data_IF_135474692393
#
_entry.id   IF_135474692393
#
_cell.length_a   1.000
_cell.length_b   1.000
_cell.length_c   1.000
_cell.angle_alpha   90.00
_cell.angle_beta   90.00
_cell.angle_gamma   90.00
#
_symmetry.space_group_name_H-M   'P 1'
#
loop_
_entity.id
_entity.type
_entity.pdbx_description
1 polymer ?
#
# COMPACT_ATOMS: atom_id res chain seq x y z
N UNK A 1 -38.05 25.12 48.39
CA UNK A 1 -37.92 25.44 46.92
C UNK A 1 -36.73 26.11 46.25
N UNK A 2 -36.13 24.91 45.90
CA UNK A 2 -34.67 25.24 45.31
C UNK A 2 -35.06 23.62 44.37
N UNK A 3 -34.59 24.07 42.57
CA UNK A 3 -34.75 23.39 41.88
C UNK A 3 -33.04 22.84 41.84
N UNK A 4 -33.07 21.46 42.08
CA UNK A 4 -32.19 20.89 41.20
C UNK A 4 -31.95 20.27 39.80
N UNK A 5 -30.90 21.39 38.99
CA UNK A 5 -30.61 21.36 37.51
C UNK A 5 -30.13 19.62 37.34
N UNK A 6 -30.75 18.90 37.24
CA UNK A 6 -29.92 17.43 36.78
C UNK A 6 -29.74 17.67 35.37
N UNK A 7 -28.46 18.12 35.19
CA UNK A 7 -27.43 18.18 33.65
C UNK A 7 -27.42 16.33 33.14
N UNK A 8 -28.20 15.71 32.31
CA UNK A 8 -27.94 14.97 31.66
C UNK A 8 -26.97 15.07 30.78
N UNK A 9 -25.39 14.62 31.24
CA UNK A 9 -24.32 14.57 30.06
C UNK A 9 -24.63 12.97 29.01
N UNK A 10 -25.23 13.87 27.84
CA UNK A 10 -25.35 12.70 26.70
C UNK A 10 -24.01 12.54 26.08
N UNK A 11 -23.35 11.44 26.35
CA UNK A 11 -22.62 10.15 25.51
C UNK A 11 -23.03 10.19 24.19
N UNK A 12 -22.50 10.97 23.70
CA UNK A 12 -22.93 10.79 21.89
C UNK A 12 -21.58 10.03 21.69
N UNK A 13 -22.09 8.19 21.82
CA UNK A 13 -21.03 7.69 20.93
C UNK A 13 -21.31 7.38 19.90
N UNK A 14 -20.53 8.07 19.00
CA UNK A 14 -20.23 8.25 17.46
C UNK A 14 -19.88 6.49 16.76
N UNK A 15 -20.63 5.89 16.45
CA UNK A 15 -20.04 4.43 15.72
C UNK A 15 -19.71 4.89 14.30
N UNK A 16 -18.18 5.18 14.32
CA UNK A 16 -17.62 5.11 13.26
C UNK A 16 -17.35 3.85 12.22
N UNK A 17 -18.64 3.51 11.91
CA UNK A 17 -18.47 2.62 10.82
C UNK A 17 -17.78 2.94 9.75
N UNK A 18 -16.39 2.58 9.47
CA UNK A 18 -15.86 2.88 9.09
C UNK A 18 -16.21 1.30 7.63
N UNK A 19 -16.95 2.12 6.59
CA UNK A 19 -16.89 1.34 5.29
C UNK A 19 -15.96 1.29 4.69
N UNK A 20 -14.89 0.31 5.03
CA UNK A 20 -13.91 0.01 3.89
C UNK A 20 -14.34 0.29 2.95
N UNK A 21 -14.27 1.66 1.97
CA UNK A 21 -14.35 1.67 0.50
C UNK A 21 -12.80 1.18 0.27
N UNK A 22 -12.13 0.45 -0.35
CA UNK A 22 -10.98 0.11 -1.20
C UNK A 22 -11.09 0.89 -1.85
N UNK A 23 -10.20 2.29 -1.80
CA UNK A 23 -9.73 3.01 -3.01
C UNK A 23 -8.38 2.35 -2.76
N UNK A 24 -7.80 2.07 -3.97
CA UNK A 24 -6.46 1.76 -3.92
C UNK A 24 -5.60 3.38 -4.53
N UNK A 25 -6.09 4.49 -3.63
CA UNK A 25 -5.15 5.47 -3.57
C UNK A 25 -4.05 5.86 -2.00
N UNK A 26 -3.03 5.02 -2.39
CA UNK A 26 -2.06 5.44 -1.51
C UNK A 26 -1.90 7.04 -2.13
N UNK A 27 -2.60 7.31 -0.78
CA UNK A 27 -2.57 8.82 0.15
C UNK A 27 -0.70 9.02 0.76
N UNK A 28 0.57 9.22 -0.36
CA UNK A 28 1.62 9.80 -0.05
C UNK A 28 0.77 11.40 0.11
N UNK A 29 1.00 11.54 1.58
CA UNK A 29 0.92 12.87 1.85
C UNK A 29 1.81 13.71 1.68
N UNK A 30 2.16 14.02 0.49
CA UNK A 30 3.44 15.09 0.23
C UNK A 30 3.27 16.50 1.07
N UNK A 31 3.43 17.01 1.91
CA UNK A 31 3.45 17.82 2.06
C UNK A 31 5.28 18.82 1.56
N UNK A 32 4.75 19.75 0.86
CA UNK A 32 5.78 20.60 -0.61
C UNK A 32 6.94 21.15 0.89
N UNK A 33 8.15 20.31 0.84
CA UNK A 33 8.66 20.79 1.27
C UNK A 33 10.00 20.18 0.22
N UNK A 34 10.65 21.24 -0.68
CA UNK A 34 11.84 21.22 -0.90
C UNK A 34 12.84 20.57 -0.90
N UNK A 35 13.51 19.20 -1.33
CA UNK A 35 15.00 18.90 -1.22
C UNK A 35 15.63 17.66 -0.38
N UNK A 36 14.50 17.20 -0.09
CA UNK A 36 14.80 16.12 0.80
C UNK A 36 14.22 14.67 0.62
N UNK A 37 14.65 13.99 -0.02
CA UNK A 37 14.39 12.52 0.11
C UNK A 37 13.01 12.27 1.37
N UNK A 38 12.28 11.76 1.04
CA UNK A 38 11.36 11.74 2.48
C UNK A 38 11.10 9.94 2.43
N UNK A 39 11.36 9.29 3.42
CA UNK A 39 10.79 7.86 3.97
C UNK A 39 9.08 8.14 3.33
N UNK A 40 8.69 7.39 2.42
CA UNK A 40 6.81 6.96 2.36
C UNK A 40 6.44 5.78 3.10
N UNK A 41 5.82 6.09 3.61
CA UNK A 41 5.14 5.03 4.87
C UNK A 41 3.36 4.46 3.91
N UNK A 42 3.86 3.15 3.95
CA UNK A 42 2.33 2.65 3.19
C UNK A 42 1.77 1.97 4.28
N UNK A 43 0.77 1.99 4.58
CA UNK A 43 0.13 1.02 5.96
C UNK A 43 -1.05 0.55 5.84
N UNK A 44 -1.88 -0.37 5.97
CA UNK A 44 -2.81 -1.23 5.63
C UNK A 44 -2.90 -2.06 6.98
N UNK A 45 -4.44 -2.15 7.09
CA UNK A 45 -4.80 -2.93 8.88
C UNK A 45 -5.70 -4.29 8.21
N UNK A 46 -5.74 -5.19 8.90
CA UNK A 46 -6.45 -6.28 9.02
C UNK A 46 -7.00 -6.37 10.23
N UNK A 47 -8.27 -6.98 10.19
CA UNK A 47 -8.97 -7.34 11.52
C UNK A 47 -9.43 -8.73 10.87
N UNK A 48 -8.75 -10.29 11.86
CA UNK A 48 -9.59 -10.93 12.63
C UNK A 48 -10.62 -10.95 13.46
N UNK A 49 -11.73 -11.69 13.10
CA UNK A 49 -12.60 -11.51 14.08
C UNK A 49 -13.27 -13.65 14.33
N UNK A 50 -13.05 -13.56 15.72
CA UNK A 50 -13.95 -15.09 16.17
C UNK A 50 -14.89 -14.32 16.48
N UNK A 51 -15.76 -15.11 16.42
CA UNK A 51 -17.68 -15.15 16.87
C UNK A 51 -17.76 -16.65 17.31
N UNK A 52 -18.13 -16.54 18.68
CA UNK A 52 -17.80 -17.65 19.22
C UNK A 52 -19.17 -18.84 19.14
N UNK A 53 -19.73 -18.18 18.03
CA UNK A 53 -21.50 -18.95 17.78
C UNK A 53 -21.01 -19.46 16.59
N UNK A 54 -19.67 -19.05 15.65
CA UNK A 54 -19.40 -19.51 13.77
C UNK A 54 -18.63 -20.00 13.90
N UNK A 55 -17.70 -20.46 14.90
CA UNK A 55 -16.62 -21.42 14.48
C UNK A 55 -17.33 -22.74 15.06
N UNK A 56 -16.65 -23.48 14.11
CA UNK A 56 -16.90 -24.98 14.80
C UNK A 56 -16.22 -25.76 15.55
N UNK A 57 -16.68 -25.72 16.95
CA UNK A 57 -16.10 -26.34 18.30
C UNK A 57 -15.41 -27.69 17.53
N UNK A 58 -14.21 -27.44 17.87
CA UNK A 58 -13.26 -28.75 17.77
C UNK A 58 -13.42 -29.40 19.03
N UNK A 59 -13.81 -30.39 19.57
CA UNK A 59 -14.23 -30.31 21.15
C UNK A 59 -13.05 -31.09 21.71
N UNK A 60 -12.11 -30.98 21.54
CA UNK A 60 -10.82 -31.32 21.76
C UNK A 60 -9.20 -30.66 21.25
N UNK A 61 -9.27 -29.56 21.17
CA UNK A 61 -8.69 -28.39 20.48
C UNK A 61 -7.71 -28.37 21.68
N UNK A 62 -6.61 -29.26 22.24
CA UNK A 62 -5.40 -27.86 23.09
C UNK A 62 -5.11 -27.14 22.97
N UNK A 63 -4.38 -26.03 23.59
CA UNK A 63 -3.43 -25.30 23.01
C UNK A 63 -2.43 -25.40 21.85
N UNK A 64 -1.69 -26.57 21.88
CA UNK A 64 -0.88 -27.18 21.20
C UNK A 64 -1.37 -28.04 19.45
N UNK A 65 -2.65 -28.12 19.58
CA UNK A 65 -3.31 -28.32 18.20
C UNK A 65 -3.25 -27.08 17.93
N UNK A 66 -3.89 -26.60 18.43
CA UNK A 66 -4.08 -25.07 17.71
C UNK A 66 -2.94 -23.63 17.20
N UNK A 67 -2.08 -24.26 17.81
CA UNK A 67 -0.54 -24.04 17.67
C UNK A 67 -0.21 -23.90 16.45
N UNK A 68 -0.27 -25.66 16.75
CA UNK A 68 0.38 -26.53 15.28
C UNK A 68 -0.68 -26.46 13.93
N UNK A 69 -1.74 -25.90 13.81
CA UNK A 69 -2.60 -25.94 12.94
C UNK A 69 -2.62 -24.18 12.16
N UNK A 70 -2.39 -23.40 13.50
CA UNK A 70 -1.99 -22.10 12.98
C UNK A 70 -0.73 -21.83 12.40
N UNK A 71 0.26 -22.63 12.27
CA UNK A 71 1.96 -23.13 12.01
C UNK A 71 1.35 -23.18 10.66
N UNK A 72 0.33 -24.30 10.47
CA UNK A 72 0.34 -24.63 9.31
C UNK A 72 -0.13 -24.59 8.03
N UNK A 73 -1.72 -23.36 8.45
CA UNK A 73 -1.62 -22.50 7.53
C UNK A 73 -1.27 -21.35 7.17
N UNK A 74 -0.19 -20.85 8.14
CA UNK A 74 0.94 -19.77 7.63
C UNK A 74 1.93 -20.50 6.80
N UNK A 75 2.23 -21.84 6.81
CA UNK A 75 3.06 -22.18 5.67
C UNK A 75 2.29 -22.20 4.34
N UNK A 76 0.89 -22.81 4.06
CA UNK A 76 -0.20 -22.60 3.44
C UNK A 76 -0.19 -21.33 2.18
N UNK A 77 0.03 -20.42 3.34
CA UNK A 77 -0.14 -19.05 2.42
C UNK A 77 1.47 -18.65 2.13
N UNK A 78 2.65 -19.80 1.88
CA UNK A 78 3.78 -19.41 1.57
C UNK A 78 4.15 -19.30 0.57
N UNK A 79 3.86 -18.26 -0.43
CA UNK A 79 4.38 -18.40 -2.17
C UNK A 79 5.52 -17.62 -2.40
N UNK A 80 6.01 -18.23 -3.17
CA UNK A 80 7.92 -17.67 -3.42
C UNK A 80 7.55 -16.43 -5.10
N UNK A 81 6.17 -16.94 -5.50
CA UNK A 81 5.39 -15.94 -6.44
C UNK A 81 4.20 -15.86 -6.71
N UNK A 82 3.68 -14.34 -6.73
CA UNK A 82 2.02 -14.18 -7.01
C UNK A 82 2.24 -13.39 -8.01
N UNK A 83 0.66 -13.54 -8.78
CA UNK A 83 0.58 -12.58 -10.01
C UNK A 83 -0.50 -11.59 -9.08
N UNK A 84 0.10 -10.04 -9.91
CA UNK A 84 -0.61 -9.13 -9.96
C UNK A 84 -1.38 -8.41 -10.85
N UNK A 85 -2.94 -8.53 -10.95
CA UNK A 85 -3.77 -7.92 -12.15
C UNK A 85 -4.20 -6.14 -11.70
N UNK A 86 -3.44 -5.42 -12.73
CA UNK A 86 -4.27 -3.82 -12.11
C UNK A 86 -5.69 -4.03 -12.05
N UNK A 87 -6.16 -3.84 -11.32
CA UNK A 87 -8.19 -3.59 -11.17
C UNK A 87 -8.21 -2.84 -12.47
N UNK A 88 -9.74 -3.07 -13.19
CA UNK A 88 -10.14 -2.50 -14.45
C UNK A 88 -11.46 -1.81 -13.87
N UNK A 89 -11.30 -0.60 -13.88
CA UNK A 89 -12.34 0.67 -13.36
C UNK A 89 -13.91 0.00 -13.14
N UNK A 90 -14.45 -1.34 -13.87
CA UNK A 90 -15.46 -2.19 -13.54
C UNK A 90 -15.11 -3.11 -12.35
N UNK A 91 -13.90 -3.54 -11.59
CA UNK A 91 -13.69 -4.47 -11.10
C UNK A 91 -13.87 -3.52 -9.63
N UNK A 92 -13.12 -1.98 -9.63
CA UNK A 92 -13.38 -1.26 -8.45
C UNK A 92 -14.58 -1.07 -8.00
N UNK A 93 -15.97 -0.74 -8.80
CA UNK A 93 -16.82 -1.06 -8.15
C UNK A 93 -17.37 -2.56 -8.37
N UNK A 94 -17.04 -3.44 -8.06
CA UNK A 94 -17.34 -5.06 -7.61
C UNK A 94 -16.83 -5.25 -6.38
N UNK A 95 -16.18 -4.33 -5.72
CA UNK A 95 -16.11 -4.29 -4.42
C UNK A 95 -16.98 -5.44 -3.75
N UNK A 96 -17.24 -6.95 -3.69
CA UNK A 96 -18.00 -7.66 -3.18
C UNK A 96 -18.72 -7.11 -1.51
N UNK A 97 -19.65 -6.65 -1.14
CA UNK A 97 -20.07 -6.37 -0.61
C UNK A 97 -19.96 -7.76 0.20
N UNK A 98 -18.95 -8.67 0.76
CA UNK A 98 -19.52 -9.57 1.38
C UNK A 98 -20.76 -9.39 2.24
N UNK A 99 -21.65 -9.73 2.21
CA UNK A 99 -23.35 -9.71 2.74
C UNK A 99 -23.33 -9.79 4.46
N UNK A 100 -22.87 -9.03 5.13
CA UNK A 100 -23.40 -9.16 6.69
C UNK A 100 -24.19 -9.92 5.96
N UNK A 101 -24.29 -11.46 6.54
CA UNK A 101 -25.81 -12.22 6.80
C UNK A 101 -26.08 -11.69 8.00
N UNK A 102 -27.36 -10.27 7.99
CA UNK A 102 -28.26 -10.55 9.08
C UNK A 102 -28.87 -11.96 9.67
N UNK A 103 -28.42 -12.82 10.48
CA UNK A 103 -29.64 -13.28 10.61
C UNK A 103 -30.75 -12.32 11.53
N UNK A 104 -31.86 -12.63 11.48
CA UNK A 104 -32.77 -12.37 12.13
C UNK A 104 -32.92 -13.38 13.09
N UNK A 105 -33.47 -13.32 13.64
CA UNK A 105 -33.68 -14.16 15.44
C UNK A 105 -32.86 -15.18 16.42
N UNK A 106 -32.88 -14.61 16.93
CA UNK A 106 -33.20 -15.17 18.74
C UNK A 106 -32.52 -14.37 20.04
N UNK A 107 -33.40 -14.56 20.97
CA UNK A 107 -32.77 -13.81 22.72
C UNK A 107 -31.70 -14.71 22.96
N UNK A 108 -30.49 -14.58 22.27
CA UNK A 108 -29.24 -14.70 22.66
C UNK A 108 -28.61 -13.45 23.44
N UNK A 109 -28.26 -13.31 24.81
CA UNK A 109 -26.94 -11.76 24.81
C UNK A 109 -25.84 -12.28 24.11
N UNK A 110 -25.57 -11.61 22.78
CA UNK A 110 -24.16 -11.57 21.92
C UNK A 110 -23.20 -11.63 23.10
N UNK A 111 -22.67 -12.84 22.93
CA UNK A 111 -20.88 -12.88 23.50
C UNK A 111 -20.22 -12.02 22.73
N UNK A 112 -19.57 -10.93 23.52
CA UNK A 112 -18.56 -10.32 22.87
C UNK A 112 -17.98 -11.34 21.50
N UNK A 113 -17.65 -10.96 20.61
CA UNK A 113 -16.70 -11.12 19.82
C UNK A 113 -15.29 -10.67 19.93
N UNK A 114 -14.11 -11.71 20.26
CA UNK A 114 -13.37 -11.33 20.07
C UNK A 114 -12.57 -11.11 18.74
N UNK A 115 -11.71 -10.18 18.82
CA UNK A 115 -10.92 -9.98 17.60
C UNK A 115 -9.74 -8.99 17.52
N UNK A 116 -8.65 -9.45 17.02
CA UNK A 116 -7.20 -8.65 16.43
C UNK A 116 -7.04 -7.99 15.64
N UNK A 117 -6.69 -6.71 15.72
CA UNK A 117 -6.19 -5.95 14.27
C UNK A 117 -5.14 -5.72 14.49
N UNK A 118 -4.15 -6.51 12.71
CA UNK A 118 -2.98 -6.30 12.76
C UNK A 118 -2.61 -5.08 11.44
N UNK A 119 -1.67 -4.38 11.74
CA UNK A 119 -0.60 -3.01 10.93
C UNK A 119 0.31 -3.82 10.60
N UNK A 120 0.19 -3.38 8.98
CA UNK A 120 1.06 -3.96 8.12
C UNK A 120 1.96 -2.31 7.48
N UNK A 121 2.89 -2.36 7.84
CA UNK A 121 3.69 -1.02 7.22
C UNK A 121 4.67 -1.27 6.36
N UNK A 122 4.89 -0.65 4.99
CA UNK A 122 5.79 -0.53 3.92
C UNK A 122 6.86 0.52 4.33
N UNK A 123 7.35 0.68 4.17
CA UNK A 123 8.44 2.29 4.35
C UNK A 123 9.56 2.04 3.24
N UNK A 124 9.29 3.07 2.67
CA UNK A 124 10.38 3.47 1.22
C UNK A 124 11.58 4.07 1.90
N UNK A 125 12.42 4.11 2.46
CA UNK A 125 13.55 5.15 2.92
C UNK A 125 14.95 5.41 1.84
N UNK A 126 14.92 6.47 1.09
CA UNK A 126 15.89 6.45 0.04
C UNK A 126 16.95 7.42 1.10
N UNK A 127 17.10 7.61 2.19
CA UNK A 127 18.19 8.09 2.72
C UNK A 127 19.48 6.66 3.74
N UNK A 128 18.23 5.48 3.92
CA UNK A 128 18.56 4.12 4.56
C UNK A 128 18.80 4.06 3.76
N UNK A 129 18.46 3.92 2.15
CA UNK A 129 18.38 3.12 0.85
C UNK A 129 17.83 1.52 1.07
N UNK A 130 16.88 1.45 1.99
CA UNK A 130 15.77 0.75 2.36
C UNK A 130 14.24 0.57 1.89
N UNK A 131 13.98 -0.78 1.79
CA UNK A 131 12.31 -0.85 2.01
C UNK A 131 12.45 -2.12 3.17
N UNK A 132 11.61 -1.50 4.43
CA UNK A 132 11.41 -1.66 5.55
C UNK A 132 9.94 -2.27 5.69
N UNK A 133 10.02 -3.37 6.16
CA UNK A 133 8.43 -4.02 6.52
C UNK A 133 8.50 -4.42 7.69
N UNK A 134 7.14 -3.65 8.31
CA UNK A 134 7.00 -3.79 9.69
C UNK A 134 5.51 -4.51 9.94
N UNK A 135 5.43 -5.47 10.82
CA UNK A 135 4.48 -5.90 11.22
C UNK A 135 3.91 -5.67 12.97
N UNK A 136 2.90 -5.26 13.35
CA UNK A 136 2.18 -5.04 14.95
C UNK A 136 0.72 -5.24 14.92
N UNK A 137 0.99 -5.52 16.11
CA UNK A 137 -0.31 -5.72 16.79
C UNK A 137 -1.11 -4.72 16.85
N UNK A 138 -2.09 -4.12 16.38
CA UNK A 138 -2.69 -2.90 16.55
C UNK A 138 -3.85 -2.81 17.47
N UNK A 139 -5.09 -3.65 17.26
CA UNK A 139 -5.86 -3.71 18.77
C UNK A 139 -5.60 -5.51 18.90
N UNK A 140 -6.62 -5.39 20.35
CA UNK A 140 -6.97 -6.98 20.63
C UNK A 140 -8.43 -6.13 21.58
N UNK A 141 -9.20 -7.14 21.83
CA UNK A 141 -11.18 -6.79 21.76
C UNK A 141 -11.44 -8.56 22.47
N UNK A 142 -11.97 -8.43 23.45
CA UNK A 142 -12.86 -9.61 24.23
C UNK A 142 -11.53 -10.25 24.10
N UNK A 143 -11.43 -11.56 24.13
CA UNK A 143 -10.78 -12.83 24.68
C UNK A 143 -9.00 -12.66 23.51
N UNK A 144 -7.97 -13.19 24.26
CA UNK A 144 -6.81 -12.53 23.72
C UNK A 144 -6.55 -14.09 22.91
N UNK A 145 -6.11 -13.60 21.78
CA UNK A 145 -5.88 -14.97 20.91
C UNK A 145 -4.51 -16.21 21.82
N UNK A 146 -4.43 -17.03 22.20
CA UNK A 146 -3.11 -18.00 21.95
C UNK A 146 -2.06 -17.83 21.20
N UNK A 147 -2.01 -17.59 19.82
CA UNK A 147 -1.49 -17.31 18.61
C UNK A 147 -1.74 -16.42 17.79
N UNK A 148 -0.49 -15.86 17.23
CA UNK A 148 -0.56 -14.68 15.91
C UNK A 148 0.22 -14.94 15.06
N UNK A 149 0.33 -16.03 13.66
CA UNK A 149 1.21 -15.99 13.42
C UNK A 149 1.06 -14.71 12.12
N UNK A 150 1.95 -14.39 11.85
CA UNK A 150 2.24 -12.68 11.07
C UNK A 150 3.24 -12.90 9.77
N UNK A 151 2.67 -12.19 8.78
CA UNK A 151 3.55 -12.22 7.65
C UNK A 151 3.70 -10.71 6.95
N UNK A 152 4.85 -10.53 6.61
CA UNK A 152 4.89 -9.13 5.78
C UNK A 152 5.72 -9.54 4.37
N UNK A 153 5.60 -9.68 3.76
CA UNK A 153 6.52 -10.51 2.60
C UNK A 153 6.81 -9.15 1.76
N UNK A 154 8.09 -9.26 0.60
CA UNK A 154 8.01 -8.25 -0.16
C UNK A 154 8.56 -8.98 -1.66
N UNK A 155 7.50 -8.70 -2.55
CA UNK A 155 7.87 -9.39 -4.04
C UNK A 155 8.29 -8.40 -4.74
N UNK A 156 8.80 -8.40 -5.71
CA UNK A 156 9.40 -7.86 -7.50
C UNK A 156 9.17 -8.34 -8.34
N UNK A 157 9.18 -7.15 -9.61
CA UNK A 157 8.83 -7.04 -11.14
C UNK A 157 9.34 -6.30 -11.71
N UNK A 158 9.53 -6.32 -12.82
CA UNK A 158 9.87 -5.27 -13.56
C UNK A 158 8.90 -4.42 -14.69
N UNK A 159 7.37 -5.37 -14.58
CA UNK A 159 6.28 -4.64 -14.95
C UNK A 159 5.30 -4.49 -13.46
N UNK A 160 4.46 -3.33 -14.03
CA UNK A 160 3.19 -3.24 -13.00
C UNK A 160 2.50 -4.39 -12.85
N UNK A 161 2.17 -5.17 -13.87
CA UNK A 161 1.36 -6.28 -13.96
C UNK A 161 1.61 -7.66 -13.85
N UNK A 162 1.42 -8.39 -13.47
CA UNK A 162 2.33 -9.85 -13.84
C UNK A 162 2.72 -10.20 -12.54
N UNK A 163 3.99 -11.04 -12.75
CA UNK A 163 4.40 -12.48 -12.33
C UNK A 163 5.22 -11.42 -11.24
N UNK A 164 4.80 -11.42 -10.51
CA UNK A 164 6.31 -10.99 -9.27
C UNK A 164 6.88 -11.84 -7.97
N UNK A 165 8.17 -11.86 -8.08
CA UNK A 165 8.82 -13.20 -7.22
C UNK A 165 9.34 -12.84 -6.07
N UNK A 166 9.04 -12.93 -4.80
CA UNK A 166 9.81 -13.20 -3.80
C UNK A 166 10.74 -12.60 -3.30
N UNK A 167 10.91 -11.49 -3.07
CA UNK A 167 12.76 -11.32 -3.03
C UNK A 167 12.95 -10.80 -0.90
N UNK A 168 11.73 -10.73 -0.05
CA UNK A 168 12.33 -10.87 0.62
C UNK A 168 11.01 -11.20 1.92
N UNK A 169 11.53 -11.96 2.87
CA UNK A 169 10.59 -12.56 3.72
C UNK A 169 10.88 -12.18 5.28
N UNK A 170 9.44 -11.74 5.74
CA UNK A 170 9.41 -11.53 7.11
C UNK A 170 8.29 -11.83 7.66
N UNK A 171 8.46 -13.03 8.25
CA UNK A 171 7.48 -13.65 9.47
C UNK A 171 7.82 -13.71 10.89
N UNK A 172 6.68 -13.32 11.65
CA UNK A 172 6.56 -13.31 13.11
C UNK A 172 5.33 -14.41 13.64
N UNK A 173 6.04 -15.07 14.72
CA UNK A 173 5.03 -15.71 15.64
C UNK A 173 4.51 -15.03 16.81
N UNK A 174 3.85 -14.79 17.29
CA UNK A 174 3.41 -14.11 18.51
C UNK A 174 2.92 -15.26 19.40
N UNK A 175 3.45 -15.32 20.58
CA UNK A 175 2.80 -16.22 21.58
C UNK A 175 2.82 -15.52 22.55
N UNK A 176 1.95 -15.99 23.96
CA UNK A 176 1.97 -15.48 25.53
C UNK A 176 1.61 -14.51 25.44
N UNK A 177 2.80 -13.92 26.04
CA UNK A 177 3.47 -12.75 26.60
C UNK A 177 3.19 -11.36 25.76
N UNK A 178 3.78 -12.11 24.49
CA UNK A 178 4.38 -11.32 22.85
C UNK A 178 2.93 -10.78 22.40
N UNK A 179 1.90 -11.26 22.68
CA UNK A 179 0.59 -11.59 21.92
C UNK A 179 -0.07 -9.73 23.43
N UNK A 180 0.09 -9.03 22.69
CA UNK A 180 0.18 -7.52 23.34
C UNK A 180 0.11 -6.43 22.38
N UNK A 181 -1.27 -5.39 22.18
CA UNK A 181 -1.08 -4.26 21.64
C UNK A 181 -0.25 -3.14 21.47
N UNK A 182 0.49 -3.01 20.39
CA UNK A 182 1.68 -2.11 20.30
C UNK A 182 2.83 -3.15 20.51
N UNK A 183 2.96 -4.32 20.30
CA UNK A 183 3.74 -5.34 19.84
C UNK A 183 4.12 -5.09 18.71
N UNK A 184 5.81 -4.69 18.09
CA UNK A 184 5.85 -4.73 16.87
C UNK A 184 7.15 -5.40 16.40
N UNK A 185 7.66 -5.86 15.07
CA UNK A 185 8.47 -6.14 14.89
C UNK A 185 8.79 -5.37 13.29
N UNK A 186 10.28 -4.91 12.43
CA UNK A 186 10.78 -4.55 11.65
C UNK A 186 11.69 -4.97 11.36
N UNK A 187 11.51 -4.93 9.80
CA UNK A 187 13.03 -5.61 8.85
C UNK A 187 13.10 -4.89 7.84
N UNK A 188 14.16 -4.73 7.45
CA UNK A 188 14.58 -4.13 5.86
C UNK A 188 15.58 -4.96 5.15
N UNK A 189 14.75 -4.82 4.00
CA UNK A 189 15.33 -4.89 2.20
C UNK A 189 16.07 -3.99 2.28
N UNK A 190 17.39 -3.92 1.12
CA UNK A 190 18.40 -3.11 0.72
C UNK A 190 18.13 -3.71 -1.09
N UNK A 191 17.39 -2.65 -1.53
CA UNK A 191 17.08 -2.86 -3.31
C UNK A 191 18.48 -2.54 -3.45
N UNK A 192 18.37 -3.71 -4.98
CA UNK A 192 20.05 -3.56 -5.80
C UNK A 192 19.56 -2.92 -7.20
N UNK A 193 18.29 -2.62 -7.48
CA UNK A 193 18.09 -2.28 -8.75
C UNK A 193 16.54 -1.85 -8.63
N UNK A 194 16.27 -0.77 -9.74
CA UNK A 194 14.99 0.05 -9.80
C UNK A 194 13.71 -1.65 -10.25
N UNK A 195 13.03 -1.15 -9.17
CA UNK A 195 11.64 -2.89 -9.43
C UNK A 195 10.39 -2.05 -9.49
N UNK A 196 9.28 -2.80 -9.56
CA UNK A 196 8.13 -2.52 -9.15
C UNK A 196 8.37 -3.67 -7.81
N UNK A 197 7.45 -3.18 -6.54
CA UNK A 197 7.73 -4.03 -5.31
C UNK A 197 6.30 -3.73 -4.80
N UNK A 198 6.27 -4.83 -4.13
CA UNK A 198 4.48 -5.14 -3.59
C UNK A 198 4.78 -5.48 -2.62
N UNK A 199 3.84 -5.39 -1.68
CA UNK A 199 4.42 -6.44 -0.16
C UNK A 199 2.68 -7.13 -0.14
N UNK A 200 2.70 -8.40 0.14
CA UNK A 200 1.90 -9.42 0.48
C UNK A 200 1.83 -9.60 2.15
N UNK A 201 1.03 -9.38 2.68
CA UNK A 201 0.85 -9.96 4.42
C UNK A 201 -0.48 -10.55 4.54
N UNK A 202 -0.25 -11.57 5.38
CA UNK A 202 -0.96 -12.74 6.12
C UNK A 202 -0.96 -13.11 7.34
N UNK A 203 -2.07 -12.79 7.81
CA UNK A 203 -2.53 -12.49 9.42
C UNK A 203 -3.02 -14.37 9.53
N UNK A 204 -2.62 -14.97 10.62
CA UNK A 204 -3.48 -16.22 11.09
C UNK A 204 -3.60 -16.14 12.42
N UNK A 205 -4.68 -16.33 12.83
CA UNK A 205 -4.68 -16.03 14.50
C UNK A 205 -6.13 -17.33 15.34
N UNK A 206 -5.66 -17.92 16.38
CA UNK A 206 -5.82 -18.50 16.93
C UNK A 206 -6.29 -18.55 18.58
N UNK A 207 -7.24 -19.23 18.77
CA UNK A 207 -8.07 -18.95 20.26
C UNK A 207 -8.10 -20.34 20.55
N UNK A 208 -8.21 -20.06 21.99
CA UNK A 208 -8.35 -21.50 22.70
C UNK A 208 -9.65 -22.12 22.48
N UNK A 209 -10.34 -23.35 22.06
CA UNK A 209 -10.70 -23.85 21.38
C UNK A 209 -11.70 -23.34 20.17
N UNK A 210 -10.81 -23.39 19.41
CA UNK A 210 -11.18 -22.30 18.14
C UNK A 210 -10.40 -22.97 17.09
N UNK A 211 -10.91 -23.50 15.87
CA UNK A 211 -10.24 -23.39 14.47
C UNK A 211 -9.47 -22.20 14.08
N UNK A 212 -8.29 -22.02 14.02
CA UNK A 212 -7.43 -20.59 13.41
C UNK A 212 -7.87 -20.25 12.19
N UNK A 213 -7.94 -18.53 12.06
CA UNK A 213 -8.55 -18.21 11.21
C UNK A 213 -7.63 -17.29 10.81
N UNK A 214 -7.73 -17.22 9.33
CA UNK A 214 -6.35 -16.53 8.22
C UNK A 214 -7.39 -15.57 7.39
N UNK A 215 -6.38 -14.26 7.17
CA UNK A 215 -6.62 -13.41 6.24
C UNK A 215 -5.34 -12.97 5.15
N UNK A 216 -5.62 -12.30 4.26
CA UNK A 216 -4.40 -11.82 3.37
C UNK A 216 -4.62 -10.94 2.46
N UNK A 217 -3.49 -9.85 2.48
CA UNK A 217 -3.70 -8.86 1.81
C UNK A 217 -2.96 -8.81 0.90
N UNK A 218 -3.01 -7.48 -0.29
CA UNK A 218 -1.79 -7.21 -0.98
C UNK A 218 -1.59 -5.73 -0.88
N UNK A 219 -0.69 -4.59 -0.89
CA UNK A 219 -0.67 -3.67 -1.42
C UNK A 219 -0.56 -3.81 -2.79
N UNK A 220 -1.21 -2.18 -3.53
CA UNK A 220 -0.46 -2.27 -4.73
C UNK A 220 0.76 -1.89 -5.12
N UNK A 221 1.57 -2.54 -6.30
CA UNK A 221 2.99 -2.12 -6.70
C UNK A 221 3.32 -0.76 -6.69
N UNK A 222 4.43 -0.49 -6.31
CA UNK A 222 5.34 0.93 -6.49
C UNK A 222 6.69 1.10 -7.10
N UNK A 223 6.50 1.59 -7.79
CA UNK A 223 8.14 1.87 -8.79
C UNK A 223 8.65 2.27 -7.63
N UNK A 224 9.99 1.84 -7.48
CA UNK A 224 10.98 2.24 -6.80
C UNK A 224 12.14 1.88 -7.10
N UNK A 225 13.07 3.10 -7.33
CA UNK A 225 14.62 2.85 -7.62
C UNK A 225 15.83 2.36 -6.71
N UNK A 226 16.48 1.79 -6.82
CA UNK A 226 17.92 1.20 -6.42
C UNK A 226 18.45 1.62 -4.86
N UNK A 227 17.46 3.06 -4.39
CA UNK A 227 17.91 2.70 -3.46
C UNK A 227 16.68 3.35 -2.63
N UNK A 228 15.62 2.23 -2.98
CA UNK A 228 14.44 2.00 -2.14
C UNK A 228 13.81 4.08 -2.28
N UNK A 229 13.98 4.62 -2.99
CA UNK A 229 13.23 6.08 -3.66
C UNK A 229 12.08 5.68 -4.51
N UNK A 230 10.64 6.19 -4.00
CA UNK A 230 9.21 5.90 -4.49
C UNK A 230 9.43 6.59 -5.83
N UNK A 231 9.10 6.28 -7.35
CA UNK A 231 8.88 7.30 -8.92
C UNK A 231 7.28 8.10 -8.29
N UNK A 232 8.10 9.56 -8.39
CA UNK A 232 7.56 10.43 -7.43
C UNK A 232 5.84 10.78 -8.09
N UNK A 233 4.81 10.55 -7.11
CA UNK A 233 3.56 11.08 -7.66
C UNK A 233 3.18 12.45 -7.83
N UNK A 234 2.82 12.57 -8.70
CA UNK A 234 2.86 14.47 -9.41
C UNK A 234 1.87 14.62 -10.04
N UNK A 235 0.36 15.20 -9.29
CA UNK A 235 -0.68 15.93 -10.19
C UNK A 235 -0.55 17.63 -10.44
N UNK A 236 -1.23 17.12 -11.82
CA UNK A 236 -1.13 18.36 -12.84
C UNK A 236 -2.83 19.30 -12.63
N UNK A 237 -2.55 20.01 -11.27
CA UNK A 237 -3.87 21.08 -10.94
C UNK A 237 -4.31 21.42 -12.14
N UNK A 238 -4.68 21.82 -13.20
CA UNK A 238 -4.80 22.22 -14.23
C UNK A 238 -5.77 21.07 -14.98
N UNK A 239 -4.79 20.54 -15.54
CA UNK A 239 -5.05 18.74 -16.43
C UNK A 239 -5.73 18.22 -15.47
N UNK A 240 -5.44 17.63 -14.31
CA UNK A 240 -5.80 17.07 -13.40
C UNK A 240 -5.74 15.84 -13.82
N UNK A 241 -4.62 15.77 -14.45
CA UNK A 241 -3.96 14.32 -14.67
C UNK A 241 -2.82 13.87 -13.39
N UNK A 242 -2.71 12.66 -12.95
CA UNK A 242 -1.30 12.45 -12.36
C UNK A 242 -0.56 11.74 -13.19
N UNK A 243 0.72 12.48 -13.52
CA UNK A 243 2.05 12.07 -14.24
C UNK A 243 1.95 10.56 -14.29
N UNK A 244 2.30 10.16 -15.36
CA UNK A 244 2.09 8.50 -15.60
C UNK A 244 3.65 8.04 -15.11
N UNK A 245 3.77 6.68 -14.24
CA UNK A 245 4.82 5.66 -13.74
C UNK A 245 4.82 5.23 -15.68
N UNK A 246 6.54 4.90 -15.76
CA UNK A 246 7.02 4.40 -16.53
C UNK A 246 6.26 3.02 -16.41
N UNK A 247 6.28 2.16 -17.79
CA UNK A 247 5.64 0.89 -17.72
C UNK A 247 6.50 -0.10 -17.13
N UNK A 248 7.83 0.30 -17.40
CA UNK A 248 8.56 -1.12 -17.04
C UNK A 248 9.36 -0.84 -15.95
N UNK A 249 10.48 -1.43 -15.35
CA UNK A 249 11.41 -0.98 -14.29
C UNK A 249 12.90 -1.08 -14.80
N UNK A 250 12.61 -1.86 -15.82
CA UNK A 250 14.28 -1.82 -16.58
C UNK A 250 14.36 -1.95 -18.01
N UNK A 251 15.07 -0.31 -17.87
CA UNK A 251 15.32 0.27 -19.40
C UNK A 251 16.55 0.02 -20.00
N UNK A 252 16.97 -0.51 -20.90
CA UNK A 252 18.62 -0.25 -21.55
C UNK A 252 18.99 1.74 -21.26
N UNK A 253 19.99 1.66 -21.52
CA UNK A 253 20.65 2.86 -22.09
C UNK A 253 20.88 2.84 -23.56
N UNK A 254 19.96 3.81 -23.99
CA UNK A 254 19.81 4.04 -25.46
C UNK A 254 21.45 5.06 -25.84
N UNK A 255 22.04 4.26 -26.99
CA UNK A 255 22.89 5.07 -27.32
C UNK A 255 22.83 6.45 -27.93
N UNK A 256 24.14 7.15 -27.63
CA UNK A 256 23.66 9.30 -27.36
C UNK A 256 23.01 9.42 -29.18
N UNK A 257 23.78 8.85 -29.76
CA UNK A 257 23.37 8.61 -31.47
C UNK A 257 22.10 8.18 -32.04
N UNK A 258 21.44 7.83 -31.01
CA UNK A 258 20.46 6.74 -31.49
C UNK A 258 19.09 7.40 -30.51
N UNK A 259 19.30 8.42 -29.58
CA UNK A 259 18.20 9.23 -28.92
C UNK A 259 17.13 9.96 -29.63
N UNK A 260 16.20 10.23 -29.91
CA UNK A 260 15.56 11.59 -30.01
C UNK A 260 16.09 12.76 -29.60
N UNK A 261 16.04 13.93 -30.18
CA UNK A 261 16.49 15.58 -30.25
C UNK A 261 15.29 16.09 -29.55
N UNK A 262 15.15 16.61 -28.33
CA UNK A 262 14.77 17.96 -27.26
C UNK A 262 14.88 18.93 -28.03
N UNK A 263 14.08 19.30 -28.90
CA UNK A 263 13.98 21.13 -29.47
C UNK A 263 13.13 22.35 -29.01
N UNK A 264 13.71 23.45 -29.26
CA UNK A 264 12.78 24.19 -29.22
C UNK A 264 11.35 23.71 -29.74
N UNK A 265 11.35 23.80 -30.77
CA UNK A 265 10.27 23.23 -31.70
C UNK A 265 9.34 22.79 -31.24
N UNK A 266 9.58 21.48 -30.50
CA UNK A 266 9.53 20.32 -29.86
C UNK A 266 8.92 20.66 -28.65
N UNK A 267 9.27 21.31 -28.10
CA UNK A 267 8.53 21.93 -26.74
C UNK A 267 7.36 22.72 -27.17
N UNK A 268 7.59 23.48 -28.32
CA UNK A 268 6.65 24.63 -28.59
C UNK A 268 5.24 23.94 -29.22
N UNK A 269 5.54 22.69 -30.02
CA UNK A 269 4.48 21.64 -30.14
C UNK A 269 3.60 21.30 -28.78
N UNK A 270 4.46 20.42 -27.75
CA UNK A 270 4.04 19.96 -26.56
C UNK A 270 3.00 21.15 -26.02
N UNK A 271 3.74 22.32 -26.10
CA UNK A 271 2.88 23.48 -25.54
C UNK A 271 1.68 23.98 -26.15
N UNK A 272 2.15 23.93 -27.27
CA UNK A 272 0.54 24.29 -28.31
C UNK A 272 -0.80 22.65 -28.29
N UNK A 273 -0.40 21.93 -27.99
CA UNK A 273 -1.30 20.42 -28.41
C UNK A 273 -1.83 20.32 -26.72
N UNK A 274 -1.00 20.57 -25.37
CA UNK A 274 -1.57 20.71 -24.26
C UNK A 274 -2.42 21.71 -24.51
N UNK A 275 -2.38 23.05 -24.99
CA UNK A 275 -3.38 24.35 -24.66
C UNK A 275 -5.16 23.94 -25.28
N UNK A 276 -3.98 22.98 -26.71
CA UNK A 276 -5.57 22.50 -27.18
C UNK A 276 -6.21 21.25 -26.71
N UNK A 277 -5.91 20.52 -25.87
CA UNK A 277 -6.21 19.69 -25.20
C UNK A 277 -7.12 19.92 -23.88
N UNK A 278 -6.35 20.84 -22.93
CA UNK A 278 -6.71 21.49 -21.86
C UNK A 278 -7.54 22.57 -21.67
N UNK A 279 -7.56 23.11 -22.47
CA UNK A 279 -7.62 25.15 -22.11
C UNK A 279 -5.85 25.40 -22.04
N UNK A 280 -6.06 26.67 -22.36
CA UNK A 280 -5.03 28.07 -22.00
C UNK A 280 -4.88 27.61 -20.38
N UNK A 281 -3.68 27.28 -19.50
CA UNK A 281 -3.36 27.81 -18.33
C UNK A 281 -3.36 28.91 -17.75
N UNK A 282 -2.93 29.98 -18.74
CA UNK A 282 -2.21 31.40 -18.56
C UNK A 282 -1.00 31.26 -17.80
N UNK A 283 -0.07 29.84 -17.78
CA UNK A 283 1.33 29.83 -16.83
C UNK A 283 2.46 30.33 -17.68
N UNK A 284 3.48 30.63 -17.20
CA UNK A 284 4.53 31.10 -17.35
C UNK A 284 5.03 30.13 -17.75
N UNK A 285 5.02 29.89 -19.31
CA UNK A 285 5.64 28.50 -19.33
C UNK A 285 7.46 28.69 -19.40
N UNK A 286 7.99 29.70 -19.35
CA UNK A 286 9.49 29.69 -19.21
C UNK A 286 9.75 29.37 -17.73
N UNK A 287 9.02 29.16 -16.65
CA UNK A 287 8.94 28.54 -15.52
C UNK A 287 8.99 27.51 -15.47
N UNK A 288 8.89 26.76 -16.28
CA UNK A 288 8.07 25.16 -16.41
C UNK A 288 9.29 24.46 -17.32
N UNK A 289 9.43 22.95 -16.82
CA UNK A 289 10.01 22.12 -17.99
C UNK A 289 9.26 21.29 -18.31
N UNK A 290 8.94 21.25 -19.38
CA UNK A 290 8.64 19.67 -19.74
C UNK A 290 9.55 18.15 -19.66
N UNK A 291 9.53 17.48 -18.81
CA UNK A 291 9.69 16.17 -18.74
C UNK A 291 9.27 15.30 -19.19
N UNK A 292 10.13 14.45 -19.61
CA UNK A 292 10.27 13.01 -20.37
C UNK A 292 9.74 11.69 -19.32
N UNK A 293 8.68 11.56 -19.00
CA UNK A 293 8.38 10.33 -18.30
C UNK A 293 9.37 8.84 -17.64
N UNK A 294 9.66 9.05 -19.27
CA UNK A 294 10.41 7.79 -19.65
C UNK A 294 11.50 8.54 -20.00
N UNK A 295 12.55 8.76 -19.92
CA UNK A 295 13.81 10.04 -20.55
C UNK A 295 14.39 9.58 -22.24
N UNK A 296 14.63 10.13 -22.63
CA UNK A 296 15.57 9.66 -24.05
C UNK A 296 16.28 8.75 -23.91
N UNK A 297 17.72 9.29 -22.60
CA UNK A 297 18.79 8.19 -22.55
C UNK A 297 17.98 6.40 -22.29
N UNK A 298 16.98 6.23 -21.91
CA UNK A 298 16.42 5.28 -21.89
C UNK A 298 14.94 4.75 -22.87
N UNK A 299 15.48 5.83 -23.84
CA UNK A 299 14.34 5.46 -24.80
C UNK A 299 12.64 5.62 -25.28
N UNK A 300 13.28 6.74 -24.16
CA UNK A 300 11.90 7.40 -24.50
C UNK A 300 11.44 8.30 -25.88
N UNK A 301 10.21 9.19 -25.87
CA UNK A 301 9.83 9.31 -26.87
C UNK A 301 9.13 11.10 -27.13
N UNK A 302 9.31 12.08 -28.13
CA UNK A 302 9.02 13.39 -27.88
C UNK A 302 7.41 13.62 -27.81
N UNK A 303 6.94 12.12 -27.68
CA UNK A 303 5.22 12.08 -28.47
C UNK A 303 4.62 12.78 -26.67
N UNK A 304 3.32 13.39 -26.93
CA UNK A 304 2.55 13.70 -26.08
C UNK A 304 2.45 13.11 -24.50
N UNK A 305 1.84 11.81 -24.40
CA UNK A 305 1.64 10.82 -23.24
C UNK A 305 3.20 10.83 -22.52
N UNK A 306 4.57 10.71 -23.41
CA UNK A 306 5.77 10.49 -22.84
C UNK A 306 5.90 11.90 -22.00
N UNK A 307 5.67 13.08 -22.71
CA UNK A 307 5.50 14.20 -21.72
C UNK A 307 4.82 15.08 -20.65
N UNK A 308 5.15 15.59 -19.64
CA UNK A 308 4.71 16.61 -18.16
C UNK A 308 5.15 17.44 -17.90
N UNK A 309 4.54 18.91 -17.86
CA UNK A 309 4.94 19.87 -17.30
C UNK A 309 4.60 20.13 -15.95
N UNK A 310 6.32 20.34 -15.53
CA UNK A 310 6.62 20.53 -14.11
C UNK A 310 7.24 21.75 -13.79
N UNK A 311 6.92 22.52 -12.68
CA UNK A 311 8.26 23.32 -12.40
C UNK A 311 9.28 23.28 -12.25
N UNK A 312 10.09 23.50 -12.62
CA UNK A 312 11.85 23.08 -12.69
C UNK A 312 12.69 22.40 -11.87
N UNK A 313 11.82 22.93 -10.54
CA UNK A 313 12.69 22.46 -9.47
C UNK A 313 12.35 21.50 -8.87
N UNK A 314 11.24 20.99 -9.36
CA UNK A 314 10.60 19.72 -9.54
C UNK A 314 11.00 18.33 -10.19
N UNK A 315 11.58 19.38 -11.30
CA UNK A 315 11.84 18.54 -12.19
C UNK A 315 13.56 18.10 -12.08
N UNK A 316 14.07 18.95 -11.81
CA UNK A 316 15.79 19.33 -11.24
C UNK A 316 15.98 18.42 -10.20
N UNK A 317 15.28 18.51 -8.73
CA UNK A 317 15.39 18.28 -7.25
C UNK A 317 15.14 16.99 -7.31
N UNK A 318 14.06 16.55 -7.99
CA UNK A 318 13.06 15.11 -7.18
C UNK A 318 13.45 14.33 -8.36
N UNK A 319 12.88 14.85 -10.31
CA UNK A 319 12.43 13.58 -11.04
C UNK A 319 14.13 13.22 -11.64
N UNK A 320 14.84 14.39 -11.73
CA UNK A 320 16.36 14.17 -12.48
C UNK A 320 17.18 13.36 -11.44
N UNK A 321 17.01 13.74 -10.19
CA UNK A 321 17.23 12.50 -8.59
C UNK A 321 17.17 11.28 -8.93
N UNK A 322 15.62 11.31 -9.12
CA UNK A 322 15.67 9.70 -8.83
C UNK A 322 16.21 9.12 -10.22
N UNK A 323 16.12 9.51 -11.10
CA UNK A 323 16.75 8.83 -12.69
C UNK A 323 17.99 8.78 -12.23
N UNK A 324 18.75 9.37 -11.59
CA UNK A 324 20.29 9.12 -11.30
C UNK A 324 20.60 8.05 -10.36
N UNK A 325 19.58 7.48 -9.60
CA UNK A 325 19.69 6.57 -8.83
C UNK A 325 18.70 5.87 -9.17
N UNK A 326 18.72 5.60 -10.73
CA UNK A 326 17.84 4.17 -10.98
C UNK A 326 18.67 2.88 -11.46
#
# INVERSE_FOLDING_TARGET
>A
MKLLKNSICLLVLTLLIATIGFSPQTKASQENSFGLEKPVTIEEKETLTVDKNGVAKSTNDDQASVIKNARQLANQSDHNEITYKNPTAKEENNIVNVPVVEKKDEKAHPKAASLVSMSYTTIYDPNKKSITTTIKIASIVGEKPIVIEARNDLYDSNTYSGKYGRVFVHSREFLGKDIKVGKSYSKSYYPKKTKFYMSQHTTVAGWKGSVPDTSTGTLAPALANKIGWLYPEIKNNHSKKTMPVPAKANFPVVPADKREEWTSTDRGNYIKKYIDKYGNPKWNWSALDVHHVLPLKYGGKNNFDNLFPLPRDIHQNVLNRWWDKY
#
